data_IF_902000709360
#
_entry.id   IF_902000709360
#
_cell.length_a   1.000
_cell.length_b   1.000
_cell.length_c   1.000
_cell.angle_alpha   90.00
_cell.angle_beta   90.00
_cell.angle_gamma   90.00
#
_symmetry.space_group_name_H-M   'P 1'
#
loop_
_entity.id
_entity.type
_entity.pdbx_description
1 polymer ?
#
# COMPACT_ATOMS: atom_id res chain seq x y z
N UNK A 1 -9.67 -14.33 -2.86
CA UNK A 1 -9.91 -13.02 -2.07
C UNK A 1 -10.26 -13.87 -1.00
N UNK A 2 -9.50 -13.25 0.47
CA UNK A 2 -9.94 -13.56 2.04
C UNK A 2 -11.06 -12.97 2.18
N UNK A 3 -11.85 -13.53 3.04
CA UNK A 3 -12.97 -12.39 3.88
C UNK A 3 -12.35 -11.83 4.78
N UNK A 4 -13.13 -10.91 4.74
CA UNK A 4 -12.37 -9.66 6.19
C UNK A 4 -12.98 -10.35 7.78
N UNK A 5 -12.41 -10.65 8.33
CA UNK A 5 -12.67 -11.06 9.65
C UNK A 5 -11.94 -9.52 11.19
N UNK A 6 -12.65 -9.90 12.01
CA UNK A 6 -12.22 -8.73 13.30
C UNK A 6 -10.76 -9.44 14.07
N UNK A 7 -9.95 -8.53 14.05
CA UNK A 7 -8.71 -8.67 14.87
C UNK A 7 -8.62 -9.18 16.36
N UNK A 8 -8.06 -10.33 17.00
CA UNK A 8 -8.46 -10.41 18.40
C UNK A 8 -7.47 -10.40 18.77
N UNK A 9 -6.17 -9.79 18.65
CA UNK A 9 -5.22 -9.22 18.97
C UNK A 9 -4.43 -8.16 18.25
N UNK A 10 -3.61 -7.12 19.36
CA UNK A 10 -2.98 -6.35 18.54
C UNK A 10 -1.98 -6.83 17.37
N UNK A 11 -1.86 -6.10 16.12
CA UNK A 11 -0.62 -6.15 15.41
C UNK A 11 -0.19 -4.55 14.65
N UNK A 12 0.31 -5.36 13.41
CA UNK A 12 0.70 -4.27 12.24
C UNK A 12 -0.31 -4.46 11.08
N UNK A 13 -0.78 -3.46 10.19
CA UNK A 13 -1.39 -3.57 9.02
C UNK A 13 0.08 -3.54 8.17
N UNK A 14 0.22 -4.74 7.06
CA UNK A 14 1.78 -5.08 6.11
C UNK A 14 1.46 -4.09 5.22
N UNK A 15 0.35 -3.42 4.70
CA UNK A 15 0.23 -2.28 3.88
C UNK A 15 0.59 -0.99 4.18
N UNK A 16 -0.63 -0.45 5.14
CA UNK A 16 -0.04 1.25 5.57
C UNK A 16 1.27 0.99 6.85
N UNK A 17 1.41 0.17 7.26
CA UNK A 17 1.95 -0.16 8.43
C UNK A 17 1.55 0.44 9.68
N UNK A 18 0.00 0.93 9.62
CA UNK A 18 -0.21 1.26 10.99
C UNK A 18 -0.71 0.33 11.71
N UNK A 19 -0.97 0.65 13.24
CA UNK A 19 -1.52 -0.28 13.92
C UNK A 19 -2.96 -1.06 13.63
N UNK A 20 -2.53 -2.44 14.27
CA UNK A 20 -4.18 -3.37 14.08
C UNK A 20 -4.76 -3.10 15.83
N UNK A 21 -5.73 -2.75 15.71
CA UNK A 21 -6.21 -2.89 17.49
C UNK A 21 -6.94 -3.98 17.18
N UNK A 22 -7.30 -4.87 18.53
CA UNK A 22 -8.39 -5.25 18.73
C UNK A 22 -9.89 -5.08 18.37
N UNK A 23 -10.65 -5.95 17.67
CA UNK A 23 -11.64 -5.60 16.51
C UNK A 23 -11.76 -4.78 15.68
N UNK A 24 -10.63 -4.48 15.54
CA UNK A 24 -10.94 -4.10 14.08
C UNK A 24 -10.47 -4.79 12.73
N UNK A 25 -11.41 -4.33 11.80
CA UNK A 25 -11.52 -5.71 10.65
C UNK A 25 -10.42 -5.61 9.57
N UNK A 26 -9.89 -6.56 9.62
CA UNK A 26 -8.88 -6.74 8.46
C UNK A 26 -9.56 -8.36 7.88
N UNK A 27 -8.18 -8.33 6.99
CA UNK A 27 -8.03 -9.20 5.95
C UNK A 27 -6.34 -9.93 5.92
N UNK A 28 -6.55 -11.26 5.36
CA UNK A 28 -5.17 -11.98 5.20
C UNK A 28 -4.77 -11.57 3.26
N UNK A 29 -3.82 -10.63 3.11
CA UNK A 29 -3.22 -10.91 2.34
C UNK A 29 -2.13 -11.90 2.11
N UNK A 30 -2.60 -12.53 1.50
CA UNK A 30 -1.68 -13.91 0.87
C UNK A 30 -0.94 -13.12 -0.41
N UNK A 31 0.00 -12.74 0.08
CA UNK A 31 1.02 -11.49 -1.10
C UNK A 31 0.94 -12.43 -2.59
N UNK A 32 1.20 -10.86 -3.50
CA UNK A 32 1.36 -11.75 -4.96
C UNK A 32 2.31 -13.19 -4.60
N UNK A 33 2.22 -13.98 -5.64
CA UNK A 33 3.40 -15.56 -5.60
C UNK A 33 4.42 -14.54 -6.79
N UNK A 34 4.34 -13.37 -7.16
CA UNK A 34 5.20 -13.09 -7.91
C UNK A 34 6.31 -12.06 -7.19
N UNK A 35 6.08 -11.68 -6.00
CA UNK A 35 6.78 -10.89 -5.59
C UNK A 35 7.40 -11.11 -3.68
N UNK A 36 8.24 -10.72 -3.35
CA UNK A 36 9.05 -11.57 -1.97
C UNK A 36 8.24 -11.38 -0.68
N UNK A 37 7.17 -10.65 -1.07
CA UNK A 37 5.72 -9.99 0.21
C UNK A 37 4.92 -11.71 0.58
N UNK A 38 6.03 -12.23 1.93
CA UNK A 38 5.28 -13.22 2.65
C UNK A 38 4.26 -12.36 3.27
N UNK A 39 2.85 -13.20 3.03
CA UNK A 39 1.45 -12.98 3.55
C UNK A 39 1.42 -12.14 4.75
N UNK A 40 0.34 -11.27 5.03
CA UNK A 40 0.12 -10.79 6.21
C UNK A 40 -1.08 -9.75 6.52
N UNK A 41 -1.33 -9.36 7.45
CA UNK A 41 -2.13 -9.03 7.89
C UNK A 41 -2.66 -7.70 7.60
N UNK A 42 -3.63 -7.26 6.84
CA UNK A 42 -3.97 -5.97 6.47
C UNK A 42 -5.84 -5.19 6.94
N UNK A 43 -5.38 -4.63 6.97
CA UNK A 43 -6.95 -3.38 7.28
C UNK A 43 -7.92 -3.81 6.02
N UNK A 44 -9.31 -4.04 6.60
CA UNK A 44 -10.21 -4.28 4.91
C UNK A 44 -10.56 -2.94 4.37
N UNK A 45 -10.01 -1.59 5.09
CA UNK A 45 -10.22 -0.30 4.04
C UNK A 45 -8.64 0.11 3.80
N UNK A 46 -7.90 -0.65 3.92
CA UNK A 46 -6.32 -0.29 3.03
C UNK A 46 -6.47 -1.05 1.79
N UNK A 47 -7.04 -0.14 0.94
CA UNK A 47 -7.54 -0.60 -0.37
C UNK A 47 -5.73 -0.25 -0.81
N UNK A 48 -4.78 -0.94 -1.64
CA UNK A 48 -3.68 -1.02 -2.51
C UNK A 48 -3.19 0.63 -2.27
N UNK A 49 -2.37 0.74 -1.06
CA UNK A 49 -1.73 1.90 -1.32
C UNK A 49 -0.78 1.59 -2.13
N UNK A 50 -1.22 2.39 -3.35
CA UNK A 50 0.05 1.98 -4.86
C UNK A 50 0.83 2.39 -4.40
N UNK A 51 1.88 1.38 -4.03
CA UNK A 51 3.39 1.22 -3.48
C UNK A 51 4.01 2.14 -4.18
N UNK A 52 4.78 3.50 -3.17
CA UNK A 52 4.59 4.82 -3.41
C UNK A 52 5.30 5.12 -4.90
N UNK A 53 4.86 5.31 -5.85
CA UNK A 53 5.10 5.01 -7.58
C UNK A 53 6.47 6.05 -7.76
N UNK A 54 7.46 5.13 -8.33
CA UNK A 54 9.07 5.56 -8.04
C UNK A 54 8.85 7.30 -8.63
N UNK A 55 9.32 8.10 -8.32
CA UNK A 55 9.14 9.67 -8.13
C UNK A 55 9.93 9.65 -9.88
N UNK A 56 8.86 9.96 -10.71
CA UNK A 56 8.95 10.01 -11.93
C UNK A 56 9.68 11.18 -11.98
N UNK A 57 10.84 11.16 -12.47
CA UNK A 57 12.16 12.00 -13.11
C UNK A 57 11.38 12.20 -14.58
N UNK A 58 11.53 13.67 -14.44
CA UNK A 58 11.33 14.80 -15.62
C UNK A 58 12.59 14.56 -16.64
N UNK A 59 12.94 13.73 -17.94
CA UNK A 59 14.22 13.97 -18.23
C UNK A 59 14.49 14.94 -18.30
N UNK A 60 13.41 16.15 -18.87
CA UNK A 60 14.18 17.50 -19.56
C UNK A 60 14.35 18.46 -18.78
N UNK A 61 14.19 18.50 -16.75
CA UNK A 61 14.46 19.14 -15.89
C UNK A 61 15.20 18.27 -14.72
N UNK A 62 14.85 17.21 -15.18
CA UNK A 62 15.53 15.94 -13.93
C UNK A 62 15.46 16.51 -12.65
N UNK A 63 14.06 16.79 -12.27
CA UNK A 63 12.90 16.79 -11.34
C UNK A 63 11.94 16.32 -10.92
N UNK A 64 11.62 15.99 -10.05
CA UNK A 64 10.33 14.43 -9.14
C UNK A 64 9.15 15.40 -9.89
N UNK A 65 8.26 14.71 -10.77
CA UNK A 65 7.42 15.35 -11.08
C UNK A 65 6.34 15.45 -9.64
N UNK A 66 5.14 16.73 -9.52
CA UNK A 66 4.86 17.07 -10.97
C UNK A 66 5.94 18.52 -10.93
N UNK A 67 6.65 18.70 -12.56
CA UNK A 67 7.18 20.05 -12.80
C UNK A 67 6.34 20.77 -14.49
N UNK A 68 6.58 21.46 -14.03
CA UNK A 68 5.71 22.63 -15.61
C UNK A 68 6.25 22.49 -16.63
N UNK A 69 7.32 20.96 -17.18
CA UNK A 69 7.76 20.99 -18.66
C UNK A 69 6.52 20.25 -19.28
N UNK A 70 5.77 20.31 -19.13
CA UNK A 70 4.50 19.28 -19.81
C UNK A 70 2.95 20.27 -19.93
N UNK A 71 3.14 21.41 -19.20
CA UNK A 71 1.69 22.67 -18.90
C UNK A 71 1.72 23.30 -20.06
N UNK A 72 2.32 23.40 -21.41
CA UNK A 72 2.04 24.12 -22.54
C UNK A 72 2.49 23.13 -23.62
N UNK A 73 2.00 21.62 -24.14
CA UNK A 73 1.85 21.45 -25.30
C UNK A 73 0.12 21.21 -26.13
#
# INVERSE_FOLDING_TARGET
>A
MSRAFEARYPGRCTDCGGAIERGQMIRYSAGDSNTIAVGGFVHDGCEDADPEQPPVICTTCWLTKPCDCEAGA
#
